data_IF_818782272032
#
_entry.id   IF_818782272032
#
_cell.length_a   1.000
_cell.length_b   1.000
_cell.length_c   1.000
_cell.angle_alpha   90.00
_cell.angle_beta   90.00
_cell.angle_gamma   90.00
#
_symmetry.space_group_name_H-M   'P 1'
#
loop_
_entity.id
_entity.type
_entity.pdbx_description
1 polymer ?
#
# COMPACT_ATOMS: atom_id res chain seq x y z
N UNK A 1 -14.02 7.83 15.27
CA UNK A 1 -13.40 7.03 14.54
C UNK A 1 -11.57 7.70 14.78
N UNK A 2 -10.89 6.86 14.90
CA UNK A 2 -9.68 7.50 14.41
C UNK A 2 -8.94 7.10 13.29
N UNK A 3 -8.27 8.32 12.62
CA UNK A 3 -7.90 8.33 11.41
C UNK A 3 -6.45 8.88 11.35
N UNK A 4 -5.60 7.69 10.62
CA UNK A 4 -4.12 7.96 9.98
C UNK A 4 -4.17 8.83 8.89
N UNK A 5 -4.35 9.90 9.17
CA UNK A 5 -4.25 11.19 7.97
C UNK A 5 -2.79 11.95 7.87
N UNK A 6 -2.26 11.97 9.17
CA UNK A 6 -0.89 12.87 8.49
C UNK A 6 -0.14 12.64 7.65
N UNK A 7 -0.02 10.93 7.16
CA UNK A 7 1.11 10.63 6.30
C UNK A 7 0.98 11.41 5.31
N UNK A 8 2.14 11.81 4.97
CA UNK A 8 3.09 12.38 3.58
C UNK A 8 3.28 11.22 2.19
N UNK A 9 4.00 10.38 2.99
CA UNK A 9 4.93 9.20 1.69
C UNK A 9 3.70 8.13 2.35
N UNK A 10 2.92 8.05 2.20
CA UNK A 10 1.79 7.20 2.14
C UNK A 10 0.16 7.50 1.86
N UNK A 11 -0.37 6.82 1.03
CA UNK A 11 -1.90 7.08 0.64
C UNK A 11 -2.78 6.04 -0.30
N UNK A 12 -3.92 5.87 0.10
CA UNK A 12 -4.80 5.21 -0.60
C UNK A 12 -5.15 5.97 -1.60
N UNK A 13 -4.97 5.63 -2.75
CA UNK A 13 -5.55 6.56 -4.08
C UNK A 13 -7.11 6.52 -4.53
N UNK A 14 -6.98 5.00 -4.46
CA UNK A 14 -8.55 4.52 -5.03
C UNK A 14 -8.47 2.70 -4.29
N UNK A 15 -9.79 2.46 -4.34
CA UNK A 15 -10.72 0.92 -4.04
C UNK A 15 -11.28 0.58 -5.23
N UNK A 16 -11.01 -0.65 -6.12
CA UNK A 16 -12.49 -1.06 -6.79
C UNK A 16 -11.80 -2.26 -7.11
N UNK A 17 -12.81 -2.99 -7.05
CA UNK A 17 -13.18 -4.66 -7.78
C UNK A 17 -11.80 -5.55 -6.78
N UNK A 18 -12.00 -5.65 -5.36
CA UNK A 18 -11.28 -6.57 -4.47
C UNK A 18 -9.92 -5.84 -4.65
N UNK A 19 -9.87 -4.84 -5.51
CA UNK A 19 -8.18 -4.21 -5.44
C UNK A 19 -8.00 -2.59 -4.76
N UNK A 20 -7.43 -2.65 -4.14
CA UNK A 20 -6.43 -1.34 -3.39
C UNK A 20 -5.43 -0.45 -3.93
N UNK A 21 -5.85 0.41 -4.68
CA UNK A 21 -4.61 1.11 -5.20
C UNK A 21 -3.82 2.31 -4.15
N UNK A 22 -2.21 2.14 -3.67
CA UNK A 22 -1.67 2.80 -3.36
C UNK A 22 -0.14 3.31 -3.23
N UNK A 23 -0.49 4.62 -2.92
CA UNK A 23 0.90 5.33 -3.06
C UNK A 23 1.80 4.90 -2.00
N UNK A 24 3.14 4.85 -2.32
CA UNK A 24 3.93 4.37 -0.83
C UNK A 24 5.59 5.20 -1.38
N UNK A 25 5.77 6.47 -0.97
CA UNK A 25 6.35 7.84 -1.63
C UNK A 25 6.33 7.70 -2.53
N UNK A 26 7.43 7.50 -3.64
CA UNK A 26 7.15 7.49 -5.23
C UNK A 26 6.51 6.40 -6.10
N UNK A 27 6.30 5.03 -5.54
CA UNK A 27 5.95 3.67 -5.55
C UNK A 27 4.63 3.59 -5.67
N UNK A 28 3.73 3.16 -6.71
CA UNK A 28 2.58 3.05 -6.61
C UNK A 28 2.58 1.12 -6.52
N UNK A 29 1.66 0.94 -5.86
CA UNK A 29 1.62 -0.57 -5.28
C UNK A 29 0.03 -0.77 -5.75
N UNK A 30 -0.64 -1.77 -6.54
CA UNK A 30 -2.02 -2.48 -6.53
C UNK A 30 -2.28 -3.80 -5.61
N UNK A 31 -2.32 -3.95 -4.67
CA UNK A 31 -2.83 -5.00 -4.00
C UNK A 31 -4.49 -5.53 -3.31
N UNK A 32 -4.78 -7.14 -3.25
CA UNK A 32 -5.95 -7.11 -2.99
C UNK A 32 -6.00 -7.16 -1.82
N UNK A 33 -7.70 -6.80 -1.26
CA UNK A 33 -8.60 -6.01 -0.27
C UNK A 33 -9.58 -6.83 -0.30
N UNK A 34 -9.78 -7.85 0.47
CA UNK A 34 -11.24 -8.71 -0.15
C UNK A 34 -12.36 -7.70 0.91
N UNK A 35 -12.11 -6.42 1.22
CA UNK A 35 -13.34 -5.47 2.41
C UNK A 35 -13.71 -4.63 0.76
N UNK A 36 -12.68 -4.59 -0.35
CA UNK A 36 -13.20 -3.80 -1.37
C UNK A 36 -14.26 -4.50 -2.03
N UNK A 37 -15.25 -3.93 -1.75
CA UNK A 37 -16.70 -4.82 -1.98
C UNK A 37 -17.30 -4.62 -3.26
N UNK A 38 -16.73 -2.89 -3.57
CA UNK A 38 -17.82 -1.77 -4.55
C UNK A 38 -17.05 -2.11 -5.56
N UNK A 39 -17.89 -1.92 -6.90
CA UNK A 39 -17.22 -1.83 -7.81
C UNK A 39 -17.31 0.12 -8.79
N UNK A 40 -15.95 0.81 -9.08
CA UNK A 40 -16.42 1.74 -9.49
C UNK A 40 -14.94 1.87 -11.14
N UNK A 41 -15.71 2.80 -11.77
CA UNK A 41 -14.58 3.08 -13.16
C UNK A 41 -13.44 2.98 -12.83
N UNK A 42 -12.16 2.29 -13.70
CA UNK A 42 -10.76 2.13 -13.03
C UNK A 42 -10.37 3.67 -14.02
N UNK A 43 -10.19 4.83 -13.69
CA UNK A 43 -9.31 5.75 -14.38
C UNK A 43 -8.23 5.54 -14.62
N UNK A 44 -7.82 5.34 -15.71
CA UNK A 44 -6.51 5.27 -16.60
C UNK A 44 -5.27 6.20 -16.09
N UNK A 45 -5.54 7.30 -15.92
CA UNK A 45 -4.92 8.02 -15.24
C UNK A 45 -4.27 8.21 -13.73
N UNK A 46 -5.03 7.12 -13.33
CA UNK A 46 -4.48 6.82 -11.69
C UNK A 46 -4.29 5.32 -11.33
N UNK A 47 -4.82 4.47 -12.50
CA UNK A 47 -4.66 3.06 -11.96
C UNK A 47 -4.08 2.82 -13.23
N UNK A 48 -3.27 3.11 -13.87
CA UNK A 48 -2.06 2.99 -15.13
C UNK A 48 -0.83 2.79 -14.46
N UNK A 49 0.65 3.46 -14.99
CA UNK A 49 1.52 2.59 -14.27
C UNK A 49 2.02 2.41 -13.14
N UNK A 50 1.89 1.23 -12.86
CA UNK A 50 2.00 0.42 -11.37
C UNK A 50 3.67 0.16 -11.31
N UNK A 51 4.27 0.29 -10.35
CA UNK A 51 5.58 -0.11 -9.48
C UNK A 51 5.71 -1.40 -9.27
N UNK A 52 5.09 -2.06 -8.55
CA UNK A 52 3.80 -3.79 -8.43
C UNK A 52 3.27 -4.13 -7.96
N UNK A 53 2.34 -5.04 -8.47
CA UNK A 53 1.13 -5.70 -8.29
C UNK A 53 1.50 -6.79 -7.57
N UNK A 54 0.57 -6.80 -6.52
CA UNK A 54 0.64 -8.66 -5.95
C UNK A 54 -0.48 -9.27 -6.25
N UNK A 55 -0.40 -10.65 -6.97
CA UNK A 55 -1.40 -11.44 -7.33
C UNK A 55 -1.82 -12.59 -6.21
N UNK A 56 -3.16 -12.43 -5.65
CA UNK A 56 -3.77 -13.09 -5.09
C UNK A 56 -3.52 -14.83 -5.38
N UNK A 57 -3.26 -15.93 -4.76
CA UNK A 57 -3.41 -17.41 -5.18
C UNK A 57 -4.64 -18.37 -4.47
N UNK A 58 -5.60 -18.94 -5.36
CA UNK A 58 -6.48 -19.42 -4.99
C UNK A 58 -5.89 -20.50 -4.08
N UNK A 59 -4.85 -20.77 -3.65
CA UNK A 59 -4.31 -22.56 -3.27
C UNK A 59 -4.08 -21.19 -2.07
N UNK A 60 -3.66 -20.47 -1.75
CA UNK A 60 -3.24 -19.57 -0.59
C UNK A 60 -1.64 -18.98 -0.68
N UNK A 61 -1.38 -17.64 -0.09
CA UNK A 61 -0.46 -17.14 -0.86
C UNK A 61 -0.82 -15.66 -1.83
N UNK A 62 0.45 -15.99 -2.81
CA UNK A 62 0.53 -15.11 -3.95
C UNK A 62 1.65 -15.16 -4.29
N UNK A 63 1.46 -13.95 -5.73
CA UNK A 63 3.02 -13.10 -6.34
C UNK A 63 3.15 -11.97 -6.55
N UNK A 64 4.24 -11.41 -6.78
CA UNK A 64 4.12 -9.85 -6.79
C UNK A 64 4.76 -10.21 -8.32
N UNK A 65 4.14 -9.23 -9.28
CA UNK A 65 4.71 -8.91 -10.42
C UNK A 65 5.36 -7.49 -10.65
N UNK A 66 6.36 -7.80 -10.75
CA UNK A 66 7.32 -6.03 -10.39
C UNK A 66 7.81 -5.83 -11.85
N UNK A 67 7.41 -4.07 -11.78
CA UNK A 67 7.69 -2.93 -13.26
C UNK A 67 8.81 -2.58 -12.86
N UNK A 68 8.90 -1.53 -11.37
CA UNK A 68 9.92 -0.35 -11.67
C UNK A 68 9.75 -0.08 -9.89
N UNK A 69 10.20 -1.16 -9.36
CA UNK A 69 9.96 -1.16 -7.76
C UNK A 69 11.61 -1.76 -7.66
N UNK A 70 12.45 -0.91 -6.57
CA UNK A 70 13.61 -1.28 -6.10
C UNK A 70 13.15 -2.69 -5.11
N UNK A 71 14.32 -3.03 -4.75
CA UNK A 71 14.57 -4.23 -3.56
C UNK A 71 14.21 -4.01 -2.70
N UNK A 72 14.24 -2.36 -2.23
CA UNK A 72 13.97 -1.74 -1.14
C UNK A 72 14.39 -0.11 -1.14
N UNK A 73 13.25 0.09 -0.54
CA UNK A 73 13.09 1.72 -0.63
C UNK A 73 12.74 2.38 1.29
N UNK A 74 13.10 3.76 1.06
CA UNK A 74 12.38 4.16 2.40
C UNK A 74 11.63 5.18 2.34
N UNK A 75 10.38 5.27 3.03
CA UNK A 75 9.10 6.08 3.76
C UNK A 75 9.57 6.91 4.87
N UNK A 76 8.73 7.70 5.30
CA UNK A 76 8.52 8.24 6.28
C UNK A 76 7.31 8.71 6.80
N UNK A 77 7.30 8.88 8.20
CA UNK A 77 6.05 9.43 9.31
C UNK A 77 6.56 10.03 10.02
N UNK A 78 6.64 11.79 10.02
CA UNK A 78 6.97 12.85 11.06
C UNK A 78 8.80 12.42 10.87
N UNK A 79 9.13 12.13 12.29
CA UNK A 79 10.32 11.89 12.64
C UNK A 79 10.52 10.35 12.41
N UNK A 80 9.69 9.47 11.90
CA UNK A 80 10.38 8.14 12.02
C UNK A 80 10.86 8.18 10.62
N UNK A 81 11.70 7.00 10.11
CA UNK A 81 11.96 6.17 8.65
C UNK A 81 11.76 4.64 8.75
N UNK A 82 10.98 4.25 8.25
CA UNK A 82 10.89 3.02 7.65
C UNK A 82 11.65 2.37 6.37
N UNK A 83 12.29 1.20 6.33
CA UNK A 83 12.80 0.57 5.21
C UNK A 83 11.78 -0.59 4.64
N UNK A 84 11.47 -0.12 3.52
CA UNK A 84 10.48 -1.48 2.93
C UNK A 84 10.82 -2.32 1.81
N UNK A 85 10.09 -3.31 1.69
CA UNK A 85 10.55 -4.56 0.95
C UNK A 85 9.11 -5.33 0.43
N UNK A 86 9.53 -5.41 -0.84
CA UNK A 86 8.25 -6.56 -1.18
C UNK A 86 8.72 -8.24 -0.04
N UNK A 87 7.63 -9.23 0.63
CA UNK A 87 8.07 -9.98 0.78
C UNK A 87 7.14 -10.98 -0.07
N UNK A 88 7.13 -12.65 0.21
CA UNK A 88 7.05 -13.11 -0.37
C UNK A 88 4.75 -13.23 -0.14
N UNK A 89 4.86 -12.36 0.29
CA UNK A 89 3.09 -12.36 0.86
C UNK A 89 2.78 -10.77 0.24
N UNK A 90 1.61 -10.08 0.38
CA UNK A 90 1.46 -8.99 0.17
C UNK A 90 1.77 -7.71 0.75
N UNK A 91 2.83 -8.21 1.75
CA UNK A 91 2.90 -7.25 2.80
C UNK A 91 4.47 -6.21 2.04
N UNK A 92 4.62 -4.77 2.76
CA UNK A 92 5.66 -4.43 2.30
C UNK A 92 6.90 -4.07 3.94
N UNK A 93 5.84 -4.74 5.03
CA UNK A 93 7.13 -4.74 6.06
C UNK A 93 6.45 -3.27 7.18
N UNK A 94 4.89 -2.56 6.32
CA UNK A 94 4.51 -1.47 7.46
C UNK A 94 3.18 -1.65 7.11
N UNK A 95 2.77 -1.14 8.55
CA UNK A 95 1.05 -0.77 8.43
C UNK A 95 0.65 0.51 8.77
N UNK A 96 0.89 1.24 7.68
CA UNK A 96 0.50 3.08 7.70
C UNK A 96 -1.19 2.96 8.84
N UNK A 97 -1.87 2.55 9.10
CA UNK A 97 -3.19 2.58 10.01
C UNK A 97 -2.17 2.77 11.54
N UNK A 98 -1.62 2.13 11.66
CA UNK A 98 -1.54 1.94 13.24
C UNK A 98 -0.35 3.34 13.79
N UNK A 99 -0.25 4.43 12.55
CA UNK A 99 0.38 5.47 13.09
C UNK A 99 -0.54 6.49 13.99
N UNK A 100 -2.05 6.15 14.12
CA UNK A 100 -2.47 6.68 14.93
C UNK A 100 -2.01 5.94 16.43
N UNK A 101 -1.89 5.21 16.70
CA UNK A 101 -1.19 4.56 18.05
C UNK A 101 -0.06 4.79 18.02
N UNK A 102 0.93 5.15 17.12
CA UNK A 102 2.54 5.72 17.17
C UNK A 102 2.24 7.12 17.51
N UNK A 103 1.42 7.92 17.37
CA UNK A 103 1.31 8.99 17.73
C UNK A 103 0.66 9.39 18.75
N UNK A 104 -0.41 8.59 19.72
CA UNK A 104 -0.89 8.23 20.92
C UNK A 104 0.47 8.07 21.86
N UNK A 105 1.29 7.06 21.59
CA UNK A 105 1.98 6.79 22.27
C UNK A 105 3.45 7.60 22.56
N UNK A 106 3.49 9.18 21.55
CA UNK A 106 4.26 9.97 21.64
C UNK A 106 4.23 11.08 22.70
N UNK A 107 2.83 11.32 22.93
CA UNK A 107 2.49 11.95 24.29
C UNK A 107 1.56 13.30 22.97
#
# INVERSE_FOLDING_TARGET
MWVADDWKDYRVLDCSEGEKLEMWGPYKLLRPDPQVIWSTPKDRTLWGKLNAHYHRSNKGGGEWDFFDLPEQWTIGYKDLKFNLKPFSFKHTGLFPEQAVNWDWMRG
#
